data_IF_038129509146
#
_entry.id   IF_038129509146
#
_cell.length_a   1.000
_cell.length_b   1.000
_cell.length_c   1.000
_cell.angle_alpha   90.00
_cell.angle_beta   90.00
_cell.angle_gamma   90.00
#
_symmetry.space_group_name_H-M   'P 1'
#
loop_
_entity.id
_entity.type
_entity.pdbx_description
1 polymer ?
#
# COMPACT_ATOMS: atom_id res chain seq x y z
N UNK A 1 -35.54 -65.43 -34.84
CA UNK A 1 -36.67 -66.04 -34.98
C UNK A 1 -37.59 -65.50 -33.06
N UNK A 2 -38.86 -64.17 -33.71
CA UNK A 2 -39.70 -63.51 -32.60
C UNK A 2 -40.26 -64.55 -31.77
N UNK A 3 -40.42 -64.48 -30.79
CA UNK A 3 -41.98 -64.10 -30.29
C UNK A 3 -42.38 -63.20 -28.99
N UNK A 4 -43.05 -62.10 -29.19
CA UNK A 4 -43.85 -61.11 -28.29
C UNK A 4 -44.72 -61.96 -27.34
N UNK A 5 -44.81 -61.86 -26.13
CA UNK A 5 -46.09 -62.15 -25.88
C UNK A 5 -46.73 -60.69 -24.49
N UNK A 6 -47.98 -60.19 -24.37
CA UNK A 6 -48.01 -58.63 -24.34
C UNK A 6 -48.51 -58.72 -23.02
N UNK A 7 -48.37 -57.07 -22.55
CA UNK A 7 -48.43 -56.64 -21.67
C UNK A 7 -50.64 -56.33 -21.75
N UNK A 8 -51.30 -56.46 -20.64
CA UNK A 8 -52.05 -55.67 -20.11
C UNK A 8 -52.20 -55.17 -18.63
N UNK A 9 -52.44 -53.74 -18.50
CA UNK A 9 -52.33 -53.04 -17.74
C UNK A 9 -52.92 -52.66 -16.43
N UNK A 10 -52.63 -51.83 -15.24
CA UNK A 10 -53.06 -51.08 -14.75
C UNK A 10 -54.29 -50.76 -14.09
N UNK A 11 -54.19 -50.53 -12.99
CA UNK A 11 -54.95 -49.74 -11.76
C UNK A 11 -54.13 -49.74 -10.45
N UNK A 12 -54.35 -48.25 -9.95
CA UNK A 12 -53.74 -47.75 -8.57
C UNK A 12 -54.59 -48.36 -7.63
N UNK A 13 -53.87 -48.52 -6.49
CA UNK A 13 -54.27 -48.30 -4.94
C UNK A 13 -53.27 -47.95 -4.22
N UNK A 14 -53.07 -47.08 -3.62
CA UNK A 14 -52.66 -46.26 -2.15
C UNK A 14 -51.69 -47.35 -1.51
N UNK A 15 -50.30 -46.39 -1.25
CA UNK A 15 -48.91 -47.29 -0.84
C UNK A 15 -49.19 -46.03 0.65
N UNK A 16 -48.79 -46.43 1.73
CA UNK A 16 -49.20 -46.08 3.41
C UNK A 16 -48.47 -45.29 3.88
N UNK A 17 -49.04 -44.53 4.55
CA UNK A 17 -48.83 -43.20 4.87
C UNK A 17 -47.63 -43.33 6.09
N UNK A 18 -47.02 -43.66 5.95
CA UNK A 18 -45.38 -43.50 7.08
C UNK A 18 -44.20 -42.10 6.14
N UNK A 19 -44.76 -41.68 5.80
CA UNK A 19 -43.85 -39.93 4.93
C UNK A 19 -44.30 -39.01 5.76
N UNK A 20 -44.97 -38.94 7.14
CA UNK A 20 -45.48 -37.33 7.29
C UNK A 20 -45.11 -37.31 9.12
N UNK A 21 -44.03 -37.79 9.06
CA UNK A 21 -43.81 -37.58 11.07
C UNK A 21 -42.38 -37.91 11.14
N UNK A 22 -41.55 -37.18 10.49
CA UNK A 22 -40.12 -36.83 11.14
C UNK A 22 -39.62 -35.81 10.44
N UNK A 23 -40.69 -34.82 10.46
CA UNK A 23 -40.07 -33.28 10.25
C UNK A 23 -39.92 -32.62 11.87
N UNK A 24 -38.76 -33.30 12.41
CA UNK A 24 -38.91 -32.68 13.87
C UNK A 24 -37.18 -32.89 14.19
N UNK A 25 -36.10 -32.80 13.17
CA UNK A 25 -34.78 -32.46 13.05
C UNK A 25 -34.20 -31.31 12.53
N UNK A 26 -34.44 -30.56 12.42
CA UNK A 26 -33.93 -29.03 11.73
C UNK A 26 -33.37 -28.13 12.17
N UNK A 27 -33.41 -28.47 13.65
CA UNK A 27 -33.10 -27.51 14.97
C UNK A 27 -31.75 -27.40 14.92
N UNK A 28 -30.90 -28.24 13.95
CA UNK A 28 -29.39 -28.41 14.30
C UNK A 28 -28.60 -27.42 14.05
N UNK A 29 -28.83 -26.73 12.83
CA UNK A 29 -28.06 -25.60 11.89
C UNK A 29 -28.00 -23.95 12.15
N UNK A 30 -28.86 -23.59 13.13
CA UNK A 30 -28.66 -22.18 13.41
C UNK A 30 -27.90 -21.61 14.56
N UNK A 31 -27.53 -22.40 15.38
CA UNK A 31 -26.88 -22.21 16.25
C UNK A 31 -25.24 -22.28 16.16
N UNK A 32 -24.55 -23.44 15.44
CA UNK A 32 -23.61 -23.68 14.58
C UNK A 32 -23.36 -22.16 13.74
N UNK A 33 -24.33 -21.71 13.04
CA UNK A 33 -23.86 -20.62 12.24
C UNK A 33 -23.68 -18.97 13.05
N UNK A 34 -24.42 -18.98 13.96
CA UNK A 34 -24.65 -17.97 15.05
C UNK A 34 -23.09 -17.84 16.11
N UNK A 35 -22.81 -19.32 16.16
CA UNK A 35 -21.39 -19.63 16.47
C UNK A 35 -20.36 -18.99 15.55
N UNK A 36 -20.53 -19.35 15.07
CA UNK A 36 -19.29 -19.01 13.43
C UNK A 36 -18.99 -17.25 13.11
N UNK A 37 -20.12 -17.13 13.19
CA UNK A 37 -20.52 -15.57 13.05
C UNK A 37 -19.72 -14.71 14.23
N UNK A 38 -20.06 -14.99 15.60
CA UNK A 38 -19.71 -14.99 16.79
C UNK A 38 -18.02 -14.85 17.09
N UNK A 39 -17.46 -16.27 16.67
CA UNK A 39 -16.14 -16.43 16.73
C UNK A 39 -15.39 -15.48 15.17
N UNK A 40 -15.97 -15.11 14.28
CA UNK A 40 -15.13 -14.32 13.39
C UNK A 40 -15.18 -13.01 14.08
N UNK A 41 -16.14 -12.35 14.79
CA UNK A 41 -16.49 -10.92 14.91
C UNK A 41 -15.17 -10.86 16.24
N UNK A 42 -15.28 -11.78 16.82
CA UNK A 42 -14.37 -12.49 18.04
C UNK A 42 -13.10 -11.72 17.36
N UNK A 43 -12.96 -12.80 16.73
CA UNK A 43 -11.13 -13.20 16.05
C UNK A 43 -10.84 -11.57 15.36
N UNK A 44 -11.81 -10.89 14.98
CA UNK A 44 -11.70 -10.14 14.23
C UNK A 44 -11.29 -9.01 14.95
N UNK A 45 -11.63 -8.74 16.36
CA UNK A 45 -11.65 -7.78 17.42
C UNK A 45 -10.34 -8.00 17.76
N UNK A 46 -9.93 -9.24 18.34
CA UNK A 46 -8.62 -9.57 19.34
C UNK A 46 -7.98 -9.41 18.13
N UNK A 47 -7.76 -10.02 16.54
CA UNK A 47 -6.78 -9.49 15.64
C UNK A 47 -6.35 -8.61 15.00
N UNK A 48 -7.33 -7.96 15.42
CA UNK A 48 -7.65 -5.90 15.01
C UNK A 48 -6.39 -5.49 16.72
N UNK A 49 -6.99 -5.84 17.79
CA UNK A 49 -6.00 -5.06 19.00
C UNK A 49 -4.32 -5.77 19.16
N UNK A 50 -4.20 -7.05 18.45
CA UNK A 50 -3.10 -7.65 18.84
C UNK A 50 -2.12 -7.06 16.76
N UNK A 51 -2.78 -6.65 16.50
CA UNK A 51 -2.26 -6.04 14.89
C UNK A 51 -1.55 -4.46 15.76
N UNK A 52 -2.87 -3.77 16.25
CA UNK A 52 -2.32 -2.30 16.75
C UNK A 52 -1.36 -2.08 17.92
N UNK A 53 -1.37 -3.27 18.73
CA UNK A 53 -0.17 -3.37 19.63
C UNK A 53 1.04 -3.95 19.48
N UNK A 54 1.01 -5.01 18.19
CA UNK A 54 2.19 -4.63 17.22
C UNK A 54 3.38 -3.78 16.72
N UNK A 55 2.28 -2.80 16.06
CA UNK A 55 2.51 -1.89 14.89
C UNK A 55 2.91 -0.54 16.17
N UNK A 56 2.52 -0.41 17.40
CA UNK A 56 2.61 0.28 18.80
C UNK A 56 3.97 -0.20 19.43
N UNK A 57 4.19 -1.71 19.50
CA UNK A 57 4.75 -2.29 20.12
C UNK A 57 6.47 -1.79 19.32
N UNK A 58 6.02 -1.50 17.22
CA UNK A 58 7.37 -1.54 16.78
C UNK A 58 7.84 -0.36 16.82
N UNK A 59 6.63 0.70 16.81
CA UNK A 59 7.58 2.27 17.26
C UNK A 59 7.94 2.37 18.44
N UNK A 60 7.65 2.05 19.66
CA UNK A 60 8.01 2.00 20.95
C UNK A 60 9.52 1.35 20.97
N UNK A 61 9.87 0.00 19.85
CA UNK A 61 10.92 -0.22 19.80
C UNK A 61 12.17 0.29 19.54
N UNK A 62 11.89 0.99 17.84
CA UNK A 62 12.47 1.53 17.13
C UNK A 62 13.24 2.90 18.00
N UNK A 63 12.07 3.77 18.68
CA UNK A 63 12.46 4.62 19.74
C UNK A 63 13.64 4.66 20.57
N UNK A 64 13.17 3.47 21.50
CA UNK A 64 14.25 2.72 22.35
C UNK A 64 15.17 2.40 21.89
N UNK A 65 15.24 1.61 21.00
CA UNK A 65 16.67 1.43 20.15
C UNK A 65 17.61 2.82 19.55
N UNK A 66 17.10 3.54 19.30
CA UNK A 66 17.56 5.10 18.84
C UNK A 66 18.15 5.76 20.19
N UNK A 67 17.43 5.55 21.31
CA UNK A 67 17.60 6.09 22.14
C UNK A 67 18.95 5.75 22.85
N UNK A 68 18.54 4.20 23.11
CA UNK A 68 19.76 3.37 24.03
C UNK A 68 21.04 3.21 22.99
N UNK A 69 21.04 3.54 21.63
CA UNK A 69 22.53 3.75 21.21
C UNK A 69 23.04 5.10 21.24
N UNK A 70 22.15 6.13 20.98
CA UNK A 70 22.71 7.54 20.77
C UNK A 70 22.50 8.08 22.13
N UNK A 71 22.11 8.08 23.23
CA UNK A 71 21.34 8.40 24.37
C UNK A 71 21.37 9.81 24.04
N UNK A 72 20.37 9.96 23.63
CA UNK A 72 19.94 10.80 22.59
C UNK A 72 19.22 11.93 23.25
N UNK A 73 18.62 11.80 24.68
CA UNK A 73 17.77 12.54 25.35
C UNK A 73 18.72 13.05 26.51
N UNK A 74 19.96 12.74 26.23
CA UNK A 74 21.17 12.98 27.69
C UNK A 74 21.84 14.45 26.61
N UNK A 75 22.21 14.18 25.48
CA UNK A 75 23.17 14.99 24.69
C UNK A 75 22.61 16.43 24.58
N UNK A 76 23.03 17.29 23.93
CA UNK A 76 22.77 18.81 23.16
C UNK A 76 21.64 18.81 21.99
N UNK A 77 21.21 19.50 22.17
CA UNK A 77 20.49 20.25 20.65
C UNK A 77 21.47 19.97 19.67
N UNK A 78 22.54 20.73 19.95
CA UNK A 78 23.56 21.07 18.41
C UNK A 78 24.19 19.70 18.68
N UNK A 79 24.53 18.75 18.93
CA UNK A 79 24.95 17.49 19.09
C UNK A 79 23.76 16.11 18.50
N UNK A 80 22.56 16.38 18.37
CA UNK A 80 21.36 15.98 18.30
C UNK A 80 21.26 16.53 16.56
N UNK A 81 21.37 17.59 16.33
CA UNK A 81 21.50 17.98 14.69
C UNK A 81 22.83 16.84 14.18
N UNK A 82 23.46 17.56 15.03
CA UNK A 82 24.97 16.49 14.46
C UNK A 82 25.48 15.19 14.19
N UNK A 83 24.29 14.69 14.89
CA UNK A 83 23.82 13.03 14.64
C UNK A 83 23.49 12.88 13.48
N UNK A 84 22.66 13.67 12.84
CA UNK A 84 22.18 13.61 11.61
C UNK A 84 23.45 13.49 10.72
N UNK A 85 23.67 12.66 10.05
CA UNK A 85 25.04 12.41 8.64
C UNK A 85 24.10 12.68 7.73
N UNK A 86 24.86 13.13 6.78
CA UNK A 86 24.69 13.38 4.67
C UNK A 86 23.12 13.67 4.66
N UNK A 87 22.54 13.18 3.36
CA UNK A 87 21.53 13.65 3.33
C UNK A 87 20.21 13.52 4.42
N UNK A 88 20.19 13.28 5.70
CA UNK A 88 19.53 13.36 6.76
C UNK A 88 19.71 14.69 7.54
N UNK A 89 21.00 15.10 7.79
CA UNK A 89 21.42 16.34 7.95
C UNK A 89 20.46 17.49 7.45
N UNK A 90 20.97 17.17 6.04
CA UNK A 90 20.24 17.94 4.91
C UNK A 90 18.67 18.52 4.77
N UNK A 91 18.06 17.04 4.80
CA UNK A 91 16.57 16.28 5.22
C UNK A 91 15.87 17.86 6.02
N UNK A 92 16.51 17.71 7.49
CA UNK A 92 16.39 17.89 8.59
C UNK A 92 16.26 19.06 8.61
N UNK A 93 18.02 20.19 8.01
CA UNK A 93 17.56 21.18 7.54
C UNK A 93 16.70 22.09 7.07
N UNK A 94 16.06 21.23 5.80
CA UNK A 94 15.08 22.26 5.25
C UNK A 94 13.78 22.38 5.85
N UNK A 95 13.31 21.36 7.29
CA UNK A 95 12.76 21.20 8.33
C UNK A 95 12.43 22.64 9.59
N UNK A 96 13.84 22.64 9.55
CA UNK A 96 14.22 24.10 10.49
C UNK A 96 14.04 24.99 10.01
N UNK A 97 14.91 24.94 8.43
CA UNK A 97 14.75 26.49 7.74
C UNK A 97 13.12 26.83 7.82
N UNK A 98 11.95 26.37 7.67
CA UNK A 98 10.81 26.41 7.37
C UNK A 98 10.09 26.85 8.81
N UNK A 99 10.67 25.69 10.05
CA UNK A 99 10.53 26.30 11.34
C UNK A 99 10.88 27.84 12.10
N UNK A 100 12.15 28.23 11.08
CA UNK A 100 13.00 29.72 12.01
C UNK A 100 12.39 30.53 10.77
N UNK A 101 11.73 30.63 10.06
CA UNK A 101 11.05 31.20 8.98
C UNK A 101 10.16 32.41 9.85
N UNK A 102 10.07 34.01 9.25
CA UNK A 102 8.89 34.60 10.44
C UNK A 102 7.37 33.96 9.63
N UNK A 103 7.15 33.29 7.98
CA UNK A 103 5.99 33.31 8.07
C UNK A 103 5.90 31.82 7.28
N UNK A 104 5.26 30.68 7.30
CA UNK A 104 5.13 30.07 6.26
C UNK A 104 5.05 30.31 4.64
N UNK A 105 4.63 31.18 4.53
CA UNK A 105 5.28 31.84 2.82
C UNK A 105 6.55 32.07 2.59
N UNK A 106 6.57 33.15 3.42
CA UNK A 106 8.39 33.10 3.32
C UNK A 106 9.58 32.14 3.52
N UNK A 107 9.39 31.01 4.58
CA UNK A 107 9.74 29.74 4.63
C UNK A 107 9.78 29.04 3.01
N UNK A 108 8.47 28.63 2.41
CA UNK A 108 8.19 28.01 1.33
C UNK A 108 9.16 28.97 0.26
N UNK A 109 9.03 30.44 -0.13
CA UNK A 109 9.33 30.81 -1.16
C UNK A 109 11.04 30.95 -0.70
N UNK A 110 12.07 30.84 0.79
CA UNK A 110 13.64 30.53 0.62
C UNK A 110 13.68 29.05 -0.07
N UNK A 111 12.48 28.17 0.03
CA UNK A 111 12.84 26.76 0.02
C UNK A 111 12.90 26.41 -1.51
N UNK A 112 12.44 27.25 -2.67
CA UNK A 112 12.39 27.53 -3.96
C UNK A 112 13.18 28.33 -4.41
N UNK A 113 13.73 29.54 -3.91
CA UNK A 113 14.74 30.09 -4.88
C UNK A 113 16.19 30.11 -3.52
N UNK A 114 16.46 28.63 -3.01
CA UNK A 114 17.27 28.69 -2.34
C UNK A 114 18.84 28.86 -3.20
N UNK A 115 19.49 29.26 -2.87
CA UNK A 115 21.24 29.72 -3.34
C UNK A 115 22.39 29.45 -2.53
N UNK A 116 21.86 28.57 -1.30
CA UNK A 116 22.68 28.27 -0.07
C UNK A 116 23.17 26.63 -0.42
N UNK A 117 22.58 25.92 -0.79
CA UNK A 117 22.59 24.63 -0.96
C UNK A 117 23.59 24.44 -1.98
N UNK A 118 23.61 24.59 -2.99
CA UNK A 118 24.57 24.77 -4.45
C UNK A 118 25.39 25.94 -4.63
N UNK A 119 26.57 25.90 -4.80
CA UNK A 119 27.82 27.43 -4.83
C UNK A 119 27.08 27.67 -6.18
N UNK A 120 27.37 28.89 -6.43
CA UNK A 120 26.56 29.57 -7.70
C UNK A 120 25.42 29.37 -8.62
N UNK A 121 24.42 28.63 -7.77
CA UNK A 121 23.07 28.14 -8.46
C UNK A 121 21.99 28.83 -7.20
N UNK A 122 20.51 29.39 -7.80
CA UNK A 122 19.51 29.10 -7.67
C UNK A 122 18.91 27.92 -8.06
N UNK A 123 18.31 27.16 -6.58
CA UNK A 123 17.87 25.81 -7.36
C UNK A 123 16.20 25.89 -6.58
N UNK A 124 15.41 25.17 -6.52
CA UNK A 124 14.14 24.91 -6.21
C UNK A 124 14.42 23.60 -5.65
N UNK A 125 14.41 23.07 -4.14
CA UNK A 125 14.74 22.50 -3.39
C UNK A 125 13.39 21.58 -3.30
N UNK A 126 12.16 22.04 -3.58
CA UNK A 126 10.70 21.22 -3.01
C UNK A 126 10.84 20.03 -4.66
N UNK A 127 11.21 20.66 -5.88
CA UNK A 127 11.30 19.76 -6.97
C UNK A 127 12.72 18.96 -6.99
N UNK A 128 13.68 19.59 -6.62
CA UNK A 128 15.39 19.01 -6.55
C UNK A 128 15.20 17.59 -5.12
N UNK A 129 15.02 18.08 -4.07
CA UNK A 129 15.55 17.65 -3.18
C UNK A 129 13.92 16.27 -2.42
N UNK A 130 13.06 16.63 -3.15
CA UNK A 130 11.87 16.11 -2.79
C UNK A 130 11.42 16.17 -1.18
N UNK A 131 11.34 17.07 -0.42
CA UNK A 131 11.29 17.49 0.85
C UNK A 131 10.19 18.28 1.25
N UNK A 132 9.00 17.65 0.69
CA UNK A 132 7.86 17.86 0.77
C UNK A 132 6.96 17.22 2.04
N UNK A 133 7.75 16.42 2.75
CA UNK A 133 7.21 15.96 4.06
C UNK A 133 7.68 16.38 5.11
N UNK A 134 8.95 17.02 4.83
CA UNK A 134 9.57 18.03 5.68
C UNK A 134 8.72 19.39 5.76
N UNK A 135 8.32 20.12 4.93
CA UNK A 135 7.10 21.58 4.42
C UNK A 135 6.28 20.91 5.33
N UNK A 136 5.39 19.77 4.87
CA UNK A 136 4.11 19.26 5.60
C UNK A 136 4.29 19.13 7.66
N UNK A 137 5.59 18.44 7.81
CA UNK A 137 5.64 18.34 8.77
C UNK A 137 5.75 20.08 9.44
N UNK A 138 6.56 20.77 8.68
CA UNK A 138 7.03 21.92 9.45
C UNK A 138 5.51 22.69 10.19
N UNK A 139 4.89 22.96 9.09
CA UNK A 139 3.48 23.26 9.16
C UNK A 139 2.64 22.70 10.01
N UNK A 140 2.46 21.62 10.01
CA UNK A 140 1.66 21.10 11.38
C UNK A 140 2.20 21.47 12.28
N UNK A 141 3.24 20.88 12.59
CA UNK A 141 4.37 21.70 13.69
C UNK A 141 3.87 23.00 14.28
N UNK A 142 4.21 24.20 13.87
CA UNK A 142 3.55 25.20 13.99
C UNK A 142 2.12 25.65 14.42
N UNK A 143 1.44 25.00 13.46
CA UNK A 143 -0.25 24.97 13.41
C UNK A 143 -0.57 24.57 14.75
N UNK A 144 -0.20 23.68 15.00
CA UNK A 144 -0.65 22.77 16.46
C UNK A 144 0.20 22.88 17.10
N UNK A 145 0.87 24.33 17.41
CA UNK A 145 1.71 24.98 18.42
C UNK A 145 2.56 24.08 19.32
N UNK A 146 3.23 22.98 18.58
CA UNK A 146 3.56 21.87 19.19
C UNK A 146 5.04 22.30 20.00
N UNK A 147 5.81 23.40 20.04
CA UNK A 147 6.87 23.86 20.35
C UNK A 147 7.08 23.89 21.92
N UNK A 148 5.13 23.98 22.41
CA UNK A 148 5.27 24.10 24.11
C UNK A 148 5.75 22.86 24.74
N UNK A 149 5.52 21.53 23.87
CA UNK A 149 5.60 20.59 24.88
C UNK A 149 6.58 19.25 23.80
N UNK A 150 7.05 19.75 22.95
CA UNK A 150 8.09 18.51 22.28
C UNK A 150 9.13 19.75 21.32
N UNK A 151 10.63 19.73 21.66
CA UNK A 151 11.26 19.86 20.47
C UNK A 151 11.19 19.73 19.13
N UNK A 152 11.83 19.86 18.13
CA UNK A 152 11.48 20.31 16.73
C UNK A 152 11.98 18.62 16.19
N UNK A 153 13.66 18.41 17.01
CA UNK A 153 13.91 16.85 16.60
C UNK A 153 13.15 15.94 17.06
N UNK A 154 12.63 15.63 17.69
CA UNK A 154 11.67 14.68 18.45
C UNK A 154 10.69 14.32 17.82
N UNK A 155 9.74 15.45 17.49
CA UNK A 155 8.91 15.77 16.46
C UNK A 155 9.03 15.13 14.95
N UNK A 156 9.83 15.15 14.95
CA UNK A 156 10.36 14.70 13.57
C UNK A 156 10.93 13.11 13.48
N UNK A 157 11.38 13.25 14.51
CA UNK A 157 12.53 11.47 14.31
C UNK A 157 10.65 10.43 14.88
N UNK A 158 9.78 11.00 16.26
CA UNK A 158 8.76 10.42 16.55
C UNK A 158 7.72 10.22 15.33
N UNK A 159 7.82 11.19 14.56
CA UNK A 159 6.65 10.72 13.09
C UNK A 159 6.98 9.34 12.59
N UNK A 160 8.72 9.64 12.01
CA UNK A 160 9.44 8.62 11.51
C UNK A 160 8.95 7.16 11.94
N UNK A 161 9.08 7.37 13.51
CA UNK A 161 8.84 6.07 14.27
C UNK A 161 7.19 5.85 14.07
N UNK A 162 6.67 6.33 14.27
CA UNK A 162 5.12 5.85 14.07
C UNK A 162 4.82 5.76 13.10
N UNK A 163 5.14 6.48 11.69
CA UNK A 163 5.31 5.66 10.50
C UNK A 163 5.36 4.23 10.50
N UNK A 164 6.23 3.83 10.68
CA UNK A 164 7.28 2.36 10.81
C UNK A 164 5.85 1.72 11.62
N UNK A 165 5.05 1.86 13.03
CA UNK A 165 3.75 1.39 12.77
C UNK A 165 2.59 1.10 12.08
N UNK A 166 2.51 1.84 11.52
CA UNK A 166 1.57 1.94 10.36
C UNK A 166 2.04 0.55 9.21
N UNK A 167 3.39 0.82 8.73
CA UNK A 167 4.30 0.06 7.82
C UNK A 167 3.62 -1.74 8.32
N UNK A 168 4.06 -1.90 9.83
CA UNK A 168 3.86 -2.80 10.41
C UNK A 168 2.75 -3.62 10.35
N UNK A 169 1.00 -2.75 10.46
CA UNK A 169 0.14 -2.51 11.26
C UNK A 169 -0.04 -3.09 9.40
N UNK A 170 0.02 -2.72 8.12
CA UNK A 170 -0.40 -3.16 7.05
C UNK A 170 -0.05 -4.53 6.67
N UNK A 171 1.68 -4.57 6.97
CA UNK A 171 2.34 -5.67 6.60
C UNK A 171 1.21 -6.86 7.17
N UNK A 172 0.76 -6.84 8.88
CA UNK A 172 0.37 -7.34 9.50
C UNK A 172 -1.49 -8.13 8.71
N UNK A 173 -1.67 -6.76 8.70
CA UNK A 173 -3.19 -6.87 8.02
C UNK A 173 -3.26 -7.37 6.38
N UNK A 174 -2.35 -7.52 5.68
CA UNK A 174 -2.09 -8.09 4.32
C UNK A 174 -1.83 -9.54 4.65
N UNK A 175 -0.84 -9.99 5.55
CA UNK A 175 -0.65 -11.57 5.66
C UNK A 175 -2.22 -12.00 5.95
N UNK A 176 -2.78 -11.71 7.05
CA UNK A 176 -4.18 -12.07 7.68
C UNK A 176 -5.11 -11.59 6.52
N UNK A 177 -5.29 -11.10 5.79
CA UNK A 177 -6.36 -11.03 4.59
C UNK A 177 -5.80 -11.72 3.82
N UNK A 178 -4.04 -12.58 3.28
CA UNK A 178 -4.24 -13.78 2.66
C UNK A 178 -4.56 -15.06 3.31
N UNK A 179 -4.22 -15.06 4.12
CA UNK A 179 -4.21 -16.40 4.93
C UNK A 179 -5.65 -16.72 5.76
N UNK A 180 -6.44 -15.67 5.71
CA UNK A 180 -7.56 -16.02 6.68
C UNK A 180 -7.72 -15.70 8.42
N UNK A 181 -6.13 -16.06 8.58
CA UNK A 181 -5.73 -15.76 10.19
C UNK A 181 -4.99 -14.83 10.75
N UNK A 182 -5.11 -13.98 11.42
CA UNK A 182 -4.52 -12.95 12.34
C UNK A 182 -3.14 -13.55 12.71
N UNK A 183 -2.99 -14.69 13.24
CA UNK A 183 -1.86 -15.43 13.83
C UNK A 183 -0.67 -15.44 12.47
N UNK A 184 -1.29 -15.31 11.49
CA UNK A 184 -0.06 -14.95 10.21
C UNK A 184 0.41 -13.64 10.03
N UNK A 185 -0.76 -12.65 10.57
CA UNK A 185 -0.38 -11.62 10.90
C UNK A 185 1.10 -11.60 11.78
N UNK A 186 0.68 -12.22 12.91
CA UNK A 186 1.54 -12.07 14.03
C UNK A 186 3.15 -12.39 13.51
N UNK A 187 3.10 -13.87 12.89
CA UNK A 187 4.71 -14.27 12.18
C UNK A 187 4.85 -12.75 11.10
N UNK A 188 3.94 -12.33 10.68
CA UNK A 188 4.96 -11.02 9.35
C UNK A 188 5.42 -10.71 10.15
N UNK A 189 4.87 -9.71 11.46
CA UNK A 189 5.22 -8.80 11.61
C UNK A 189 6.42 -8.92 12.65
N UNK A 190 6.27 -10.43 13.22
CA UNK A 190 7.48 -10.52 14.44
C UNK A 190 8.74 -10.85 13.03
N UNK A 191 8.75 -11.27 11.98
CA UNK A 191 9.59 -11.79 10.81
C UNK A 191 10.28 -10.25 10.73
N UNK A 192 8.99 -9.24 10.37
CA UNK A 192 9.60 -7.72 10.10
C UNK A 192 10.57 -7.48 10.97
N UNK A 193 10.15 -7.43 12.36
CA UNK A 193 10.85 -6.36 13.48
C UNK A 193 11.88 -7.41 13.41
N UNK A 194 12.42 -8.61 13.66
CA UNK A 194 13.62 -9.74 14.11
C UNK A 194 14.42 -9.15 12.59
N UNK A 195 14.00 -8.97 11.31
CA UNK A 195 14.91 -9.19 10.54
C UNK A 195 14.96 -7.32 9.67
N UNK A 196 15.00 -6.58 11.09
CA UNK A 196 14.60 -4.95 10.70
C UNK A 196 15.77 -4.46 10.28
N UNK A 197 17.31 -4.80 10.38
CA UNK A 197 18.51 -4.48 9.39
C UNK A 197 18.62 -4.86 8.16
N UNK A 198 17.61 -5.84 7.71
CA UNK A 198 17.48 -5.74 6.14
C UNK A 198 16.40 -5.05 5.93
N UNK A 199 15.27 -4.92 6.29
CA UNK A 199 13.90 -4.61 6.13
C UNK A 199 13.93 -3.05 6.25
N UNK A 200 14.45 -2.32 6.35
CA UNK A 200 14.26 -0.76 7.08
C UNK A 200 15.33 -0.35 7.55
N UNK A 201 16.00 0.59 7.11
CA UNK A 201 16.71 2.05 7.10
C UNK A 201 16.48 3.25 8.61
N UNK A 202 15.24 2.86 9.11
CA UNK A 202 15.28 3.73 9.82
C UNK A 202 16.19 4.04 11.32
N UNK A 203 16.44 2.60 11.26
CA UNK A 203 17.69 2.49 12.74
C UNK A 203 18.64 3.63 12.66
N UNK A 204 19.38 3.17 11.48
CA UNK A 204 20.94 4.09 11.08
C UNK A 204 20.70 5.01 10.51
N UNK A 205 19.43 5.42 9.72
CA UNK A 205 19.44 6.58 8.45
C UNK A 205 17.30 7.27 8.37
N UNK A 206 17.67 7.86 9.89
CA UNK A 206 15.98 7.84 10.07
C UNK A 206 15.15 8.55 9.03
N UNK A 207 15.39 9.93 8.36
CA UNK A 207 15.04 10.60 7.91
C UNK A 207 15.13 10.50 6.32
N UNK A 208 15.66 8.92 6.19
CA UNK A 208 15.34 8.90 4.56
C UNK A 208 14.15 8.86 3.69
N UNK A 209 14.12 9.12 2.49
CA UNK A 209 13.25 8.57 1.98
C UNK A 209 12.23 7.97 1.51
N UNK A 210 12.63 6.50 1.41
CA UNK A 210 12.47 5.14 1.74
C UNK A 210 11.58 5.45 3.11
N UNK A 211 12.19 5.78 3.75
CA UNK A 211 11.44 4.77 5.32
C UNK A 211 10.01 6.16 5.23
N UNK A 212 10.12 7.06 4.99
CA UNK A 212 8.33 7.67 4.52
C UNK A 212 7.61 6.80 3.74
N UNK A 213 8.36 6.44 2.35
CA UNK A 213 7.46 5.66 1.49
C UNK A 213 6.94 4.37 1.76
N UNK A 214 7.98 3.42 2.01
CA UNK A 214 7.39 1.90 2.71
C UNK A 214 6.03 2.10 3.11
N UNK A 215 5.55 2.34 4.54
CA UNK A 215 4.54 2.77 5.02
C UNK A 215 3.89 2.42 3.88
N UNK A 216 3.22 3.71 3.89
CA UNK A 216 2.50 4.10 2.44
C UNK A 216 2.48 2.86 1.00
N UNK A 217 3.67 2.42 0.62
CA UNK A 217 3.70 1.16 0.39
C UNK A 217 2.61 0.06 0.35
N UNK A 218 3.11 -0.35 1.91
CA UNK A 218 2.44 -1.42 2.59
C UNK A 218 1.06 -1.34 2.83
N UNK A 219 0.72 -0.13 3.36
CA UNK A 219 -0.87 0.54 2.82
C UNK A 219 -1.44 -0.16 2.16
N UNK A 220 -0.68 0.54 0.51
CA UNK A 220 -1.35 0.26 -0.84
C UNK A 220 -1.46 -1.11 -1.29
N UNK A 221 -0.41 -1.98 -0.75
CA UNK A 221 -0.52 -3.43 -0.94
C UNK A 221 -1.47 -3.75 0.12
N UNK A 222 -1.89 -3.66 1.38
CA UNK A 222 -2.98 -4.22 1.77
C UNK A 222 -4.31 -3.92 1.09
N UNK A 223 -4.49 -2.42 0.44
CA UNK A 223 -5.68 -2.01 0.21
C UNK A 223 -5.72 -2.92 -1.28
N UNK A 224 -4.78 -3.24 -1.50
CA UNK A 224 -4.69 -4.11 -3.21
C UNK A 224 -5.45 -5.40 -2.83
N UNK A 225 -4.69 -5.63 -2.00
CA UNK A 225 -5.14 -6.76 -1.81
C UNK A 225 -6.61 -7.53 -1.16
N UNK A 226 -7.18 -6.50 -0.54
CA UNK A 226 -8.47 -6.01 -0.67
C UNK A 226 -9.93 -6.24 -1.43
N UNK A 227 -8.74 -5.34 -2.64
CA UNK A 227 -9.85 -4.72 -3.79
C UNK A 227 -9.68 -6.42 -4.88
N UNK A 228 -8.43 -7.19 -4.57
CA UNK A 228 -8.53 -8.36 -5.18
C UNK A 228 -9.84 -8.91 -4.44
N UNK A 229 -10.62 -9.14 -3.41
CA UNK A 229 -11.71 -10.10 -2.89
C UNK A 229 -12.61 -10.11 -3.83
N UNK A 230 -13.33 -11.63 -4.08
CA UNK A 230 -14.16 -11.75 -4.23
C UNK A 230 -15.48 -11.01 -3.66
N UNK A 231 -16.32 -10.69 -4.33
CA UNK A 231 -17.94 -10.36 -3.65
C UNK A 231 -17.70 -9.04 -3.30
N UNK A 232 -16.58 -8.01 -3.60
CA UNK A 232 -16.67 -6.79 -2.87
C UNK A 232 -17.64 -5.87 -3.44
N UNK A 233 -18.80 -5.20 -1.91
CA UNK A 233 -19.88 -4.32 -2.86
C UNK A 233 -19.41 -3.14 -3.48
N UNK A 234 -19.96 -2.60 -4.11
CA UNK A 234 -19.79 -1.07 -5.07
C UNK A 234 -19.15 0.04 -3.80
N UNK A 235 -19.51 0.04 -3.06
CA UNK A 235 -19.16 1.50 -2.58
C UNK A 235 -18.24 1.12 -1.60
N UNK A 236 -17.29 -0.17 -1.38
CA UNK A 236 -16.27 -0.51 -0.47
C UNK A 236 -15.47 -0.57 -1.76
N UNK A 237 -15.63 -1.18 -3.00
CA UNK A 237 -14.45 -1.30 -4.02
C UNK A 237 -14.15 0.25 -4.34
N UNK A 238 -15.29 1.62 -4.06
CA UNK A 238 -14.86 2.67 -4.55
C UNK A 238 -13.57 2.94 -3.17
N UNK A 239 -14.06 3.05 -2.14
CA UNK A 239 -13.49 3.70 -0.68
C UNK A 239 -11.69 2.58 -0.85
N UNK A 240 -11.61 1.36 -1.54
CA UNK A 240 -10.78 0.30 -1.53
C UNK A 240 -9.52 1.51 -2.78
N UNK A 241 -9.96 1.42 -3.60
CA UNK A 241 -9.93 2.40 -4.87
C UNK A 241 -9.23 3.71 -4.74
N UNK A 242 -10.17 4.01 -3.46
CA UNK A 242 -9.89 5.49 -3.08
C UNK A 242 -8.72 5.31 -2.31
N UNK A 243 -8.29 4.05 -1.37
CA UNK A 243 -7.14 4.12 -0.25
C UNK A 243 -5.75 3.86 -1.10
N UNK A 244 -6.19 3.13 -2.18
CA UNK A 244 -5.10 2.90 -3.15
C UNK A 244 -4.48 4.23 -3.69
N UNK A 245 -5.40 4.89 -4.31
CA UNK A 245 -4.94 6.27 -4.78
C UNK A 245 -4.05 6.77 -3.66
N UNK A 246 -4.82 7.20 -2.42
CA UNK A 246 -4.37 8.13 -1.52
C UNK A 246 -3.08 7.64 -1.56
N UNK A 247 -2.31 5.94 -1.25
CA UNK A 247 -1.71 5.58 -0.53
C UNK A 247 -0.79 6.09 -1.96
N UNK A 248 -0.81 5.85 -3.19
CA UNK A 248 -0.07 5.63 -4.23
C UNK A 248 0.57 7.35 -4.40
N UNK A 249 -0.45 7.94 -4.03
CA UNK A 249 0.13 9.16 -4.23
C UNK A 249 0.93 9.89 -3.33
N UNK A 250 0.61 9.49 -1.86
CA UNK A 250 1.63 9.92 -0.99
C UNK A 250 2.87 9.24 -1.17
N UNK A 251 2.89 7.30 -1.36
CA UNK A 251 4.54 7.04 -1.68
C UNK A 251 5.08 7.51 -2.83
N UNK A 252 4.53 8.01 -4.36
CA UNK A 252 5.09 8.28 -4.75
C UNK A 252 5.57 10.14 -4.27
N UNK A 253 5.12 10.79 -3.76
CA UNK A 253 5.34 12.04 -3.39
C UNK A 253 6.12 12.39 -2.28
N UNK A 254 6.18 10.86 -1.58
CA UNK A 254 7.37 11.09 -0.24
C UNK A 254 9.16 10.27 -0.89
N UNK A 255 8.76 10.11 -2.21
CA UNK A 255 10.11 8.91 -3.01
C UNK A 255 10.20 9.15 -4.46
N UNK A 256 11.31 9.67 -4.58
CA UNK A 256 11.30 10.12 -6.33
C UNK A 256 11.67 8.75 -6.86
N UNK A 257 12.00 7.64 -6.29
CA UNK A 257 12.20 6.09 -7.05
C UNK A 257 11.12 5.37 -6.47
N UNK A 258 10.02 5.62 -6.48
CA UNK A 258 8.66 4.69 -6.31
C UNK A 258 8.39 4.46 -7.56
N UNK A 259 8.73 4.90 -8.75
CA UNK A 259 8.60 4.80 -10.03
C UNK A 259 9.33 3.20 -10.42
N UNK A 260 10.14 2.39 -9.57
CA UNK A 260 10.65 1.15 -10.07
C UNK A 260 10.02 0.04 -9.73
N UNK A 261 9.22 0.62 -8.17
CA UNK A 261 8.75 -0.79 -7.01
C UNK A 261 7.07 -0.46 -7.56
N UNK A 262 6.61 0.58 -8.11
CA UNK A 262 5.71 0.44 -9.13
C UNK A 262 5.51 -0.14 -10.90
N UNK A 263 6.59 0.09 -11.30
CA UNK A 263 6.89 -0.75 -12.30
C UNK A 263 6.96 -2.25 -12.35
N UNK A 264 7.52 -2.50 -11.14
CA UNK A 264 7.73 -4.27 -11.06
C UNK A 264 6.17 -4.71 -10.91
N UNK A 265 5.16 -4.04 -9.85
CA UNK A 265 4.05 -4.33 -9.42
C UNK A 265 3.13 -3.84 -10.71
N UNK A 266 3.34 -3.50 -12.20
CA UNK A 266 2.62 -2.97 -13.08
C UNK A 266 3.19 -4.08 -14.31
N UNK A 267 4.21 -4.42 -14.23
CA UNK A 267 4.60 -5.70 -14.86
C UNK A 267 3.80 -7.21 -14.28
N UNK A 268 4.18 -7.26 -12.99
CA UNK A 268 3.13 -8.00 -12.46
C UNK A 268 1.76 -8.02 -12.70
N UNK A 269 0.93 -7.18 -12.55
CA UNK A 269 -0.48 -7.33 -13.16
C UNK A 269 -0.49 -7.08 -14.29
N UNK A 270 0.10 -7.07 -14.96
CA UNK A 270 0.20 -7.01 -16.71
C UNK A 270 0.21 -8.50 -16.65
N UNK A 271 1.22 -9.80 -16.15
CA UNK A 271 1.42 -10.99 -16.22
C UNK A 271 0.25 -11.69 -16.12
N UNK A 272 -0.15 -11.29 -15.01
CA UNK A 272 -1.51 -11.43 -14.38
C UNK A 272 -2.39 -11.40 -14.76
N UNK A 273 -2.82 -10.52 -15.66
CA UNK A 273 -3.88 -9.96 -16.64
C UNK A 273 -3.87 -10.82 -17.63
N UNK A 274 -1.97 -10.94 -18.51
CA UNK A 274 -2.30 -11.84 -19.26
C UNK A 274 -2.61 -13.12 -19.84
N UNK A 275 -2.32 -13.84 -18.24
CA UNK A 275 -2.72 -15.07 -17.87
C UNK A 275 -4.14 -15.75 -17.28
N UNK A 276 -5.03 -14.64 -17.38
CA UNK A 276 -6.50 -14.38 -17.01
C UNK A 276 -6.68 -15.00 -15.71
N UNK A 277 -5.78 -14.59 -15.10
CA UNK A 277 -5.95 -14.93 -12.95
C UNK A 277 -6.52 -13.87 -12.80
N UNK A 278 -6.76 -12.81 -12.74
CA UNK A 278 -6.98 -11.22 -11.73
C UNK A 278 -8.42 -10.76 -13.08
N UNK A 279 -9.38 -10.08 -12.12
CA UNK A 279 -9.96 -9.10 -13.39
C UNK A 279 -9.90 -8.12 -14.03
N UNK A 280 -9.91 -7.90 -15.51
CA UNK A 280 -9.44 -6.94 -16.49
C UNK A 280 -9.84 -5.44 -15.80
N UNK A 281 -10.86 -5.20 -15.22
CA UNK A 281 -11.07 -3.94 -14.82
C UNK A 281 -10.70 -2.95 -13.79
N UNK A 282 -10.05 -3.99 -12.91
CA UNK A 282 -9.45 -3.53 -11.46
C UNK A 282 -8.43 -3.59 -11.80
N UNK A 283 -7.72 -4.40 -12.67
CA UNK A 283 -5.85 -4.13 -13.31
C UNK A 283 -6.08 -2.61 -14.32
N UNK A 284 -6.98 -2.17 -15.10
CA UNK A 284 -6.91 -0.72 -15.90
C UNK A 284 -7.16 0.22 -14.41
N UNK A 285 -7.79 -0.17 -13.17
CA UNK A 285 -8.24 0.93 -12.71
C UNK A 285 -6.73 0.88 -11.62
N UNK A 286 -5.62 0.31 -11.62
CA UNK A 286 -4.62 0.06 -11.15
C UNK A 286 -3.78 0.97 -11.55
N UNK A 287 -3.84 0.56 -13.11
CA UNK A 287 -2.68 1.84 -13.92
C UNK A 287 -3.03 3.18 -14.29
N UNK A 288 -4.53 3.50 -13.61
CA UNK A 288 -5.09 4.45 -13.88
C UNK A 288 -4.84 5.32 -12.97
N UNK A 289 -4.80 4.87 -11.77
CA UNK A 289 -3.91 5.40 -10.09
C UNK A 289 -2.88 5.64 -10.29
N UNK A 290 -1.56 4.92 -10.54
CA UNK A 290 -0.24 4.87 -10.96
C UNK A 290 -0.17 6.23 -11.93
N UNK A 291 -0.80 5.98 -13.02
CA UNK A 291 -0.56 7.51 -14.02
C UNK A 291 -1.01 8.70 -13.03
N UNK A 292 -2.29 9.30 -12.62
CA UNK A 292 -2.58 9.75 -11.93
C UNK A 292 -1.98 10.45 -10.99
N UNK A 293 -1.43 9.65 -10.16
CA UNK A 293 -0.89 9.29 -8.86
C UNK A 293 0.34 10.64 -9.28
N UNK A 294 1.02 9.95 -10.14
CA UNK A 294 2.30 10.65 -11.15
C UNK A 294 2.53 11.71 -11.96
N UNK A 295 1.31 11.79 -12.67
CA UNK A 295 0.65 13.46 -13.22
C UNK A 295 0.87 14.05 -11.92
N UNK A 296 -0.21 13.98 -10.78
CA UNK A 296 -0.49 14.80 -9.81
C UNK A 296 1.13 15.06 -8.92
N UNK A 297 2.16 14.01 -9.15
CA UNK A 297 3.12 14.46 -8.62
C UNK A 297 4.21 15.78 -9.48
N UNK A 298 3.88 15.13 -10.62
CA UNK A 298 4.68 15.99 -11.74
C UNK A 298 4.17 17.26 -11.54
N UNK A 299 3.20 17.72 -11.23
CA UNK A 299 2.15 19.21 -11.32
C UNK A 299 2.92 19.80 -9.90
N UNK A 300 2.96 18.84 -8.76
CA UNK A 300 3.26 19.69 -7.66
C UNK A 300 5.30 19.75 -7.19
N UNK A 301 5.52 18.79 -8.29
CA UNK A 301 6.92 19.10 -8.35
C UNK A 301 7.88 19.98 -9.45
N UNK A 302 6.85 21.05 -9.71
CA UNK A 302 7.28 22.00 -10.49
C UNK A 302 7.83 21.54 -12.17
N UNK A 303 6.81 20.35 -12.08
CA UNK A 303 7.07 20.00 -13.69
C UNK A 303 8.64 18.98 -14.20
N UNK A 304 8.89 18.64 -12.96
CA UNK A 304 10.22 17.75 -12.95
C UNK A 304 9.92 16.48 -14.28
N UNK A 305 11.07 16.75 -15.20
CA UNK A 305 11.20 15.75 -16.50
C UNK A 305 11.65 14.64 -15.74
N UNK A 306 11.96 14.05 -14.95
CA UNK A 306 12.31 12.97 -14.49
C UNK A 306 10.99 12.03 -14.29
N UNK A 307 9.85 12.31 -13.84
CA UNK A 307 8.50 11.68 -13.66
C UNK A 307 8.16 11.52 -14.72
N UNK A 308 8.15 12.04 -15.91
CA UNK A 308 7.34 12.35 -17.51
C UNK A 308 8.04 11.33 -18.25
N UNK A 309 9.37 11.08 -18.02
CA UNK A 309 10.05 10.55 -18.56
C UNK A 309 10.58 8.92 -17.92
N UNK A 310 9.62 8.34 -17.14
CA UNK A 310 9.24 7.46 -16.45
C UNK A 310 9.33 6.45 -17.15
N UNK A 311 9.66 5.03 -16.74
CA UNK A 311 9.25 3.69 -17.33
C UNK A 311 8.11 2.97 -17.23
N UNK A 312 7.66 3.65 -16.21
CA UNK A 312 6.64 3.37 -15.05
C UNK A 312 5.30 4.18 -16.30
N UNK A 313 5.34 5.07 -16.60
CA UNK A 313 4.17 6.11 -17.12
C UNK A 313 4.09 5.64 -18.64
N UNK A 314 5.59 5.26 -19.06
CA UNK A 314 5.45 5.07 -20.87
C UNK A 314 4.64 3.41 -20.29
N UNK A 315 5.89 2.29 -19.53
CA UNK A 315 4.70 0.77 -19.48
C UNK A 315 3.40 0.87 -19.45
N UNK A 316 2.77 1.85 -18.03
CA UNK A 316 1.49 1.89 -18.40
C UNK A 316 0.96 2.26 -19.72
N UNK A 317 1.15 3.51 -20.10
CA UNK A 317 0.55 3.72 -21.53
C UNK A 317 0.20 3.02 -22.63
N UNK A 318 1.66 2.18 -22.47
CA UNK A 318 1.78 1.11 -23.55
C UNK A 318 0.91 -0.13 -23.54
N UNK A 319 1.03 -0.72 -21.63
CA UNK A 319 -0.10 -1.62 -21.24
C UNK A 319 -1.64 -1.21 -22.05
N UNK A 320 -2.23 0.13 -21.91
CA UNK A 320 -3.72 0.47 -21.55
C UNK A 320 -3.71 0.70 -23.21
N UNK A 321 -2.88 0.46 -23.94
CA UNK A 321 -2.90 1.23 -25.79
C UNK A 321 -2.99 -0.27 -26.27
N UNK A 322 -1.83 -0.99 -25.77
CA UNK A 322 -2.26 -2.23 -26.19
C UNK A 322 -3.55 -3.26 -26.09
N UNK A 323 -3.76 -3.07 -25.03
CA UNK A 323 -5.33 -3.75 -24.32
C UNK A 323 -6.60 -3.21 -25.15
N UNK A 324 -6.10 -1.86 -25.36
CA UNK A 324 -7.51 -1.44 -26.48
C UNK A 324 -7.15 -2.17 -27.78
N UNK A 325 -5.73 -1.83 -28.69
CA UNK A 325 -5.66 -2.06 -29.84
C UNK A 325 -5.91 -4.15 -30.03
N UNK A 326 -5.94 -4.91 -28.84
CA UNK A 326 -6.18 -6.16 -28.63
C UNK A 326 -7.15 -6.75 -28.58
N UNK A 327 -7.84 -6.73 -28.67
CA UNK A 327 -9.47 -6.93 -28.24
C UNK A 327 -9.59 -8.55 -28.42
N UNK A 328 -10.08 -9.71 -27.84
CA UNK A 328 -9.79 -10.86 -27.76
C UNK A 328 -8.58 -11.89 -27.89
N UNK A 329 -7.67 -11.36 -26.33
CA UNK A 329 -6.37 -12.52 -26.30
C UNK A 329 -6.65 -13.53 -25.66
N UNK A 330 -7.96 -13.44 -25.33
CA UNK A 330 -8.59 -14.46 -24.75
C UNK A 330 -8.88 -16.28 -25.55
N UNK A 331 -9.63 -15.44 -26.58
CA UNK A 331 -10.20 -16.00 -27.32
C UNK A 331 -9.40 -17.12 -28.41
N UNK A 332 -9.58 -18.63 -27.99
CA UNK A 332 -8.67 -19.52 -29.14
C UNK A 332 -8.10 -20.78 -28.44
N UNK A 333 -7.43 -21.56 -29.38
CA UNK A 333 -7.18 -22.58 -28.43
C UNK A 333 -5.52 -21.77 -28.04
N UNK A 334 -4.99 -23.23 -27.14
CA UNK A 334 -4.09 -22.54 -26.32
C UNK A 334 -2.29 -22.41 -27.16
N UNK A 335 -1.95 -22.83 -28.23
CA UNK A 335 -1.00 -22.39 -29.19
C UNK A 335 -1.34 -20.68 -29.37
N UNK A 336 -3.32 -20.69 -29.91
CA UNK A 336 -3.34 -19.38 -30.47
C UNK A 336 -3.24 -18.51 -29.63
N UNK A 337 -4.18 -18.46 -28.10
CA UNK A 337 -2.95 -17.42 -27.25
C UNK A 337 -2.07 -17.55 -26.39
N UNK A 338 -1.96 -18.84 -26.92
CA UNK A 338 0.50 -17.89 -26.64
C UNK A 338 0.86 -17.21 -27.43
N UNK A 339 0.47 -17.48 -29.01
CA UNK A 339 1.06 -16.25 -29.85
C UNK A 339 0.48 -15.08 -29.48
N UNK A 340 -0.97 -14.94 -29.23
CA UNK A 340 -1.37 -13.78 -29.09
C UNK A 340 -0.76 -12.68 -27.92
N UNK A 341 -0.08 -13.91 -26.79
CA UNK A 341 0.53 -13.32 -25.73
C UNK A 341 2.01 -12.61 -25.98
N UNK A 342 2.53 -13.44 -27.20
CA UNK A 342 3.96 -12.79 -27.69
C UNK A 342 3.89 -11.58 -28.17
N UNK A 343 2.85 -11.94 -29.28
CA UNK A 343 2.50 -10.17 -29.91
C UNK A 343 1.80 -9.14 -28.93
N UNK A 344 1.35 -9.32 -27.91
CA UNK A 344 0.81 -8.26 -26.34
C UNK A 344 2.18 -8.03 -25.96
N UNK A 345 3.08 -9.07 -25.79
CA UNK A 345 4.11 -7.89 -24.94
C UNK A 345 4.83 -7.67 -25.81
N UNK A 346 4.85 -8.11 -26.91
CA UNK A 346 6.35 -7.87 -28.39
C UNK A 346 5.49 -6.08 -28.54
N UNK A 347 4.38 -6.09 -28.30
CA UNK A 347 3.49 -4.68 -28.44
C UNK A 347 3.54 -3.43 -27.45
N UNK A 348 3.78 -4.00 -26.20
CA UNK A 348 4.09 -3.04 -25.15
C UNK A 348 5.26 -3.05 -24.75
N UNK A 349 6.26 -3.70 -25.35
CA UNK A 349 8.06 -3.39 -25.37
C UNK A 349 8.46 -2.40 -26.36
N UNK A 350 7.62 -2.36 -27.42
CA UNK A 350 7.89 -1.38 -28.79
C UNK A 350 7.25 -0.54 -28.85
N UNK A 351 5.86 0.07 -28.14
CA UNK A 351 5.80 1.07 -27.75
C UNK A 351 5.99 1.47 -26.18
#
# INVERSE_FOLDING_TARGET
MTSVRQRSGIKSTNVPQDCLSQEKNWKFNEKSVAGAKQWKKVSLVVGGIVGLFLGILTSVYISTLHENDLWFSNIKEVEREISFRTECGLYYSYYKQMLVAPSIQQGLHSLIYDNKTESMRTINILERMNVYQEVFLSILYTVLHLKRFLEPVYFYIYTLFSLQAVCVLALYATSWLLSGTWLSGVLAAVWYIVNRVDTTRVEFTIPLRENWALPFFAVQLAAITVLFRPHLQSAHERLTLLAVFIATFLLSLTWQFNQFILLIQAMALFTLDCLDMIPEGKVVWLYIIQVASLLMVYTLQFFNSMIIGSLLISFNMSALLARKLQNNLKTGGLLSRIRKLLLHVLLVLCL
#
